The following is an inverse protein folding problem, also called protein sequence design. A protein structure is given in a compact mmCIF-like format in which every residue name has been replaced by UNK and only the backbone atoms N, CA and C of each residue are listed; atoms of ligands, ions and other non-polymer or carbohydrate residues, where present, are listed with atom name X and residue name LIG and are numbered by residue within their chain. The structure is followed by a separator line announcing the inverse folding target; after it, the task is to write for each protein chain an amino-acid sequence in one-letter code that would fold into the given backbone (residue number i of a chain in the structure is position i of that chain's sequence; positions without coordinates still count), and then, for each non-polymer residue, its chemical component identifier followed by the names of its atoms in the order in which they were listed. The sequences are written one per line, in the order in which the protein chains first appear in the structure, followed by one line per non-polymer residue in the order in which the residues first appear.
data_IF_644578988802
#
_entry.id   IF_644578988802
#
_cell.length_a   1.000
_cell.length_b   1.000
_cell.length_c   1.000
_cell.angle_alpha   90.00
_cell.angle_beta   90.00
_cell.angle_gamma   90.00
#
_symmetry.space_group_name_H-M   'P 1'
#
loop_
_entity.id
_entity.type
_entity.pdbx_description
1 polymer ?
#
# COMPACT_ATOMS: atom_id res chain seq x y z
N UNK A 1 22.33 -17.89 15.97
CA UNK A 1 20.75 -17.86 15.50
C UNK A 1 20.62 -19.22 14.80
N UNK A 2 19.79 -19.94 15.04
CA UNK A 2 19.00 -21.23 14.46
C UNK A 2 18.61 -21.53 13.22
N UNK A 3 18.36 -22.20 12.49
CA UNK A 3 17.79 -21.94 11.28
C UNK A 3 16.08 -21.71 11.46
N UNK A 4 15.84 -22.32 12.44
CA UNK A 4 14.24 -21.90 12.90
C UNK A 4 13.90 -20.55 12.76
N UNK A 5 15.28 -19.65 13.16
CA UNK A 5 14.60 -18.37 13.46
C UNK A 5 14.78 -17.40 12.07
N UNK A 6 14.81 -17.85 10.81
CA UNK A 6 15.09 -17.66 9.37
C UNK A 6 14.11 -17.76 8.55
N UNK A 7 13.42 -19.43 8.99
CA UNK A 7 12.71 -19.67 8.22
C UNK A 7 11.36 -19.23 7.18
N UNK A 8 10.70 -18.27 8.11
CA UNK A 8 9.67 -18.03 7.52
C UNK A 8 10.40 -16.63 6.33
N UNK A 9 11.40 -16.14 6.65
CA UNK A 9 11.56 -15.06 5.81
C UNK A 9 12.86 -15.23 5.00
N UNK A 10 12.67 -16.23 5.11
CA UNK A 10 13.72 -17.42 3.65
C UNK A 10 13.20 -16.94 2.73
N UNK A 11 11.97 -17.33 2.00
CA UNK A 11 11.59 -17.19 0.65
C UNK A 11 11.23 -15.31 0.29
N UNK A 12 11.55 -14.66 1.60
CA UNK A 12 11.64 -12.96 0.70
C UNK A 12 13.17 -12.99 0.32
N UNK A 13 13.82 -13.89 0.24
CA UNK A 13 15.40 -13.84 -0.11
C UNK A 13 15.84 -14.36 -1.64
N UNK A 14 14.37 -15.18 -2.42
CA UNK A 14 14.91 -15.68 -3.36
C UNK A 14 15.62 -15.16 -4.77
N UNK A 15 15.39 -13.80 -4.79
CA UNK A 15 15.67 -12.94 -5.52
C UNK A 15 17.32 -12.22 -5.06
N UNK A 16 17.45 -12.36 -3.88
CA UNK A 16 18.51 -11.81 -3.48
C UNK A 16 18.64 -11.33 -2.25
N UNK A 17 19.62 -11.67 -1.20
CA UNK A 17 19.31 -11.55 0.64
C UNK A 17 19.28 -9.86 0.84
N UNK A 18 19.34 -8.76 0.11
CA UNK A 18 19.16 -7.28 0.09
C UNK A 18 18.23 -7.10 0.99
N UNK A 19 16.78 -8.08 0.60
CA UNK A 19 15.82 -7.50 2.09
C UNK A 19 16.37 -8.33 3.54
N UNK A 20 17.07 -9.02 3.62
CA UNK A 20 16.97 -9.77 5.06
C UNK A 20 17.85 -8.74 5.93
N UNK A 21 17.23 -8.88 6.91
CA UNK A 21 18.16 -8.18 8.56
C UNK A 21 19.49 -8.76 8.57
N UNK A 22 20.78 -7.99 8.39
CA UNK A 22 21.63 -8.49 8.26
C UNK A 22 22.68 -9.50 9.41
N UNK A 23 22.01 -9.82 10.27
CA UNK A 23 22.25 -10.93 10.88
C UNK A 23 21.78 -12.42 10.49
N UNK A 24 20.36 -12.38 9.73
CA UNK A 24 19.88 -13.36 8.85
C UNK A 24 20.81 -13.88 7.47
N UNK A 25 20.95 -12.73 7.20
CA UNK A 25 22.08 -12.39 5.66
C UNK A 25 23.44 -12.87 6.21
N UNK A 26 23.98 -13.05 7.81
CA UNK A 26 25.68 -13.76 7.46
C UNK A 26 25.16 -15.27 8.16
N UNK A 27 23.84 -15.31 8.45
CA UNK A 27 23.96 -16.87 8.68
C UNK A 27 23.57 -17.25 7.84
N UNK A 28 22.53 -17.37 6.58
CA UNK A 28 22.77 -17.41 5.16
C UNK A 28 23.98 -17.68 4.80
N UNK A 29 24.75 -16.70 4.55
CA UNK A 29 25.62 -16.68 4.01
C UNK A 29 26.43 -17.74 4.39
N UNK A 30 26.72 -18.25 5.62
CA UNK A 30 27.65 -19.58 6.17
C UNK A 30 26.97 -20.92 6.74
N UNK A 31 25.31 -21.07 6.46
CA UNK A 31 24.70 -21.84 6.80
C UNK A 31 24.52 -22.76 5.62
N UNK A 32 25.08 -23.82 5.13
CA UNK A 32 24.66 -24.84 4.09
C UNK A 32 23.16 -24.76 4.04
N UNK A 33 22.52 -25.44 4.91
CA UNK A 33 20.91 -25.52 5.38
C UNK A 33 20.48 -24.83 4.46
N UNK A 34 20.53 -23.68 5.35
CA UNK A 34 19.64 -22.23 4.43
C UNK A 34 20.01 -21.84 2.86
N UNK A 35 21.44 -22.08 3.11
CA UNK A 35 21.87 -22.09 1.25
C UNK A 35 20.77 -23.13 0.46
N UNK A 36 20.73 -24.61 0.63
CA UNK A 36 20.14 -25.29 0.20
C UNK A 36 18.83 -25.20 0.26
N UNK A 37 17.71 -24.82 0.95
CA UNK A 37 16.64 -24.74 1.02
C UNK A 37 16.44 -23.24 0.22
N UNK A 38 17.63 -21.96 0.42
CA UNK A 38 16.89 -21.23 -0.82
C UNK A 38 17.08 -21.38 -2.44
N UNK A 39 18.19 -22.52 -2.16
CA UNK A 39 18.08 -23.14 -3.71
C UNK A 39 16.53 -23.44 -4.08
N UNK A 40 15.82 -24.54 -3.36
CA UNK A 40 14.62 -25.06 -3.27
C UNK A 40 13.61 -23.91 -3.57
N UNK A 41 13.62 -22.81 -3.10
CA UNK A 41 12.60 -22.04 -3.60
C UNK A 41 12.98 -21.22 -4.99
N UNK A 42 14.18 -20.75 -5.32
CA UNK A 42 14.90 -20.59 -6.60
C UNK A 42 14.02 -21.15 -7.69
N UNK A 43 14.58 -22.99 -7.29
CA UNK A 43 13.73 -24.02 -8.12
C UNK A 43 12.13 -23.77 -8.23
N UNK A 44 11.34 -23.56 -7.16
CA UNK A 44 9.79 -23.67 -6.79
C UNK A 44 9.13 -22.37 -7.96
N UNK A 45 10.11 -20.64 -7.36
CA UNK A 45 9.79 -19.50 -8.33
C UNK A 45 9.76 -20.06 -9.81
N UNK A 46 11.40 -20.51 -9.84
CA UNK A 46 11.70 -20.67 -11.40
C UNK A 46 10.41 -21.62 -12.37
N UNK A 47 9.84 -22.44 -11.92
CA UNK A 47 9.03 -23.84 -11.99
C UNK A 47 7.23 -23.07 -12.38
N UNK A 48 6.85 -22.06 -11.20
CA UNK A 48 5.60 -21.20 -10.95
C UNK A 48 6.07 -20.37 -12.29
N UNK A 49 7.38 -19.45 -12.70
CA UNK A 49 7.59 -18.95 -13.69
C UNK A 49 7.08 -19.60 -15.35
N UNK A 50 7.65 -20.82 -15.73
CA UNK A 50 7.20 -21.29 -16.66
C UNK A 50 5.83 -21.49 -16.75
N UNK A 51 5.07 -22.18 -16.18
CA UNK A 51 3.81 -22.37 -15.56
C UNK A 51 2.52 -20.84 -15.98
N UNK A 52 3.58 -19.28 -15.99
CA UNK A 52 3.03 -18.10 -16.30
C UNK A 52 2.24 -17.68 -17.89
N UNK A 53 2.96 -18.38 -18.88
CA UNK A 53 2.15 -18.38 -20.16
C UNK A 53 1.25 -19.37 -20.41
N UNK A 54 1.05 -20.62 -19.64
CA UNK A 54 0.09 -21.45 -19.38
C UNK A 54 -1.23 -20.97 -19.69
N UNK A 55 -2.40 -21.01 -20.92
CA UNK A 55 -3.09 -19.84 -21.35
C UNK A 55 -4.17 -21.08 -20.66
N UNK A 56 -5.19 -20.97 -19.41
CA UNK A 56 -6.08 -21.83 -19.52
C UNK A 56 -7.52 -20.98 -20.10
N UNK A 57 -8.21 -21.43 -20.78
CA UNK A 57 -9.73 -20.28 -21.46
C UNK A 57 -10.57 -20.25 -20.74
N UNK A 58 -10.34 -18.79 -19.93
CA UNK A 58 -11.72 -18.71 -19.27
C UNK A 58 -13.07 -19.51 -19.99
N UNK A 59 -14.04 -19.64 -18.77
CA UNK A 59 -15.37 -19.67 -19.14
C UNK A 59 -16.02 -18.47 -20.25
N UNK A 60 -16.87 -18.87 -21.17
CA UNK A 60 -17.38 -18.10 -21.98
C UNK A 60 -18.04 -17.15 -20.92
N UNK A 61 -18.13 -15.91 -21.65
CA UNK A 61 -18.38 -14.82 -20.66
C UNK A 61 -18.36 -14.67 -19.41
N UNK A 62 -16.76 -14.81 -19.36
CA UNK A 62 -16.58 -14.57 -17.90
C UNK A 62 -15.30 -13.33 -17.71
N UNK A 63 -15.16 -12.97 -19.04
CA UNK A 63 -14.87 -11.52 -19.16
C UNK A 63 -15.79 -10.47 -19.34
N UNK A 64 -17.07 -10.31 -19.63
CA UNK A 64 -17.83 -9.45 -19.54
C UNK A 64 -18.61 -9.35 -18.19
N UNK A 65 -18.53 -10.15 -17.67
CA UNK A 65 -19.18 -10.58 -16.46
C UNK A 65 -17.69 -9.62 -15.29
N UNK A 66 -16.54 -9.66 -15.41
CA UNK A 66 -15.70 -9.09 -14.65
C UNK A 66 -15.73 -7.54 -14.55
N UNK A 67 -16.47 -7.01 -16.10
CA UNK A 67 -15.78 -6.01 -16.31
C UNK A 67 -17.43 -5.64 -15.76
N UNK A 68 -18.40 -6.03 -15.37
CA UNK A 68 -19.70 -6.09 -14.77
C UNK A 68 -18.85 -5.22 -13.69
N UNK A 69 -18.98 -6.80 -13.14
CA UNK A 69 -18.61 -6.51 -11.33
C UNK A 69 -17.17 -4.86 -11.37
N UNK A 70 -16.40 -5.01 -11.90
CA UNK A 70 -15.51 -3.87 -11.74
C UNK A 70 -16.39 -2.30 -11.78
N UNK A 71 -17.60 -2.37 -13.08
CA UNK A 71 -17.77 -1.57 -13.35
C UNK A 71 -19.12 -1.01 -12.32
N UNK A 72 -19.76 -1.97 -11.70
CA UNK A 72 -20.71 -1.67 -10.35
C UNK A 72 -20.08 -1.24 -9.66
N UNK A 73 -18.92 -2.02 -9.01
CA UNK A 73 -17.53 -1.02 -7.90
C UNK A 73 -17.03 0.57 -8.54
N UNK A 74 -16.98 0.60 -9.47
CA UNK A 74 -16.16 2.35 -10.17
C UNK A 74 -17.85 3.30 -9.89
N UNK A 75 -19.19 2.44 -9.98
CA UNK A 75 -20.06 3.86 -9.93
C UNK A 75 -20.59 3.60 -9.16
N UNK A 76 -20.77 2.94 -8.40
CA UNK A 76 -20.96 3.13 -6.72
C UNK A 76 -19.64 4.30 -5.97
N UNK A 77 -18.55 4.05 -6.09
CA UNK A 77 -17.72 4.75 -5.96
C UNK A 77 -17.25 5.83 -6.49
N UNK A 78 -17.76 6.63 -7.64
CA UNK A 78 -18.57 7.80 -8.33
C UNK A 78 -19.74 8.26 -7.51
N UNK A 79 -20.78 7.40 -7.30
CA UNK A 79 -22.09 8.03 -7.03
C UNK A 79 -21.37 8.58 -5.22
N UNK A 80 -20.73 7.77 -4.67
CA UNK A 80 -20.97 7.99 -2.71
C UNK A 80 -19.71 9.70 -3.31
N UNK A 81 -19.08 9.40 -4.25
CA UNK A 81 -17.81 10.29 -4.36
C UNK A 81 -18.70 12.18 -4.47
N UNK A 82 -19.53 11.83 -5.61
CA UNK A 82 -20.52 12.99 -6.16
C UNK A 82 -21.48 13.59 -4.84
N UNK A 83 -21.95 12.28 -3.99
CA UNK A 83 -22.76 12.38 -3.11
C UNK A 83 -22.04 13.06 -1.74
N UNK A 84 -20.19 12.88 -0.93
CA UNK A 84 -19.72 13.50 -0.26
C UNK A 84 -19.73 14.88 -0.89
N UNK A 85 -19.35 15.23 -1.87
CA UNK A 85 -19.08 16.54 -2.67
C UNK A 85 -20.01 17.44 -2.37
N UNK A 86 -21.22 16.79 -3.12
CA UNK A 86 -22.48 17.56 -2.73
C UNK A 86 -22.63 18.00 -1.02
N UNK A 87 -22.41 17.12 -0.20
CA UNK A 87 -22.11 17.19 1.26
C UNK A 87 -21.50 18.53 1.90
N UNK A 88 -20.09 18.10 0.91
CA UNK A 88 -19.05 19.08 1.91
C UNK A 88 -19.66 20.35 1.15
N UNK A 89 -19.74 20.44 -0.01
CA UNK A 89 -20.33 22.18 -0.75
C UNK A 89 -21.97 22.54 0.62
N UNK A 90 -22.53 21.72 0.69
CA UNK A 90 -23.81 22.51 1.79
C UNK A 90 -23.33 22.20 3.39
N UNK A 91 -22.48 21.40 3.67
CA UNK A 91 -21.58 22.23 5.35
C UNK A 91 -20.96 23.06 5.36
N UNK A 92 -20.28 23.36 3.89
CA UNK A 92 -19.38 24.60 3.59
C UNK A 92 -20.33 25.86 3.76
N UNK A 93 -21.96 25.83 4.15
CA UNK A 93 -22.60 27.12 3.58
C UNK A 93 -23.21 27.58 4.81
N UNK A 94 -22.70 27.35 5.93
CA UNK A 94 -22.82 27.37 6.97
C UNK A 94 -22.19 28.24 7.90
N UNK A 95 -21.67 29.72 7.68
CA UNK A 95 -20.92 30.67 7.87
C UNK A 95 -21.92 31.71 7.77
N UNK A 96 -23.01 31.73 9.08
CA UNK A 96 -24.03 32.54 9.13
C UNK A 96 -22.92 33.93 9.77
N UNK A 97 -23.14 35.11 9.07
CA UNK A 97 -22.26 35.89 10.20
C UNK A 97 -22.64 36.23 11.37
N UNK A 98 -21.33 36.05 12.36
CA UNK A 98 -21.07 36.78 13.40
C UNK A 98 -20.50 38.03 13.32
N UNK A 99 -20.92 38.89 12.48
CA UNK A 99 -20.76 40.40 12.73
C UNK A 99 -21.37 41.49 13.84
N UNK A 100 -21.41 41.33 14.69
CA UNK A 100 -21.74 41.95 15.82
C UNK A 100 -21.07 41.10 17.15
N UNK A 101 -19.61 41.48 17.32
CA UNK A 101 -18.97 41.87 18.49
C UNK A 101 -18.80 40.65 19.77
N UNK A 102 -18.25 39.98 19.37
CA UNK A 102 -17.27 39.71 20.42
C UNK A 102 -16.02 39.26 19.91
N UNK A 103 -14.85 39.99 20.37
CA UNK A 103 -13.45 39.45 20.06
C UNK A 103 -12.77 38.03 20.64
N UNK A 104 -12.14 37.38 19.27
CA UNK A 104 -11.29 36.30 19.41
C UNK A 104 -11.80 34.36 19.48
N UNK A 105 -11.72 34.29 18.37
CA UNK A 105 -11.95 32.50 18.19
C UNK A 105 -11.77 32.02 17.38
N UNK A 106 -12.20 32.07 16.00
CA UNK A 106 -12.45 30.87 14.93
C UNK A 106 -11.48 31.08 14.08
N UNK A 107 -10.43 31.94 13.80
CA UNK A 107 -9.27 32.02 12.47
C UNK A 107 -8.38 31.10 13.13
N UNK A 108 -8.44 29.71 13.81
CA UNK A 108 -7.35 28.92 14.29
C UNK A 108 -6.92 27.77 13.33
N UNK A 109 -8.17 27.06 13.24
CA UNK A 109 -8.74 25.84 12.70
C UNK A 109 -8.02 25.47 11.36
N UNK A 110 -8.31 26.69 10.52
CA UNK A 110 -7.86 27.04 8.60
C UNK A 110 -5.66 26.90 8.67
N UNK A 111 -5.64 27.79 10.31
CA UNK A 111 -4.23 28.12 9.58
C UNK A 111 -3.38 27.08 10.26
N UNK A 112 -3.52 26.14 10.70
CA UNK A 112 -2.78 25.06 11.76
C UNK A 112 -2.45 23.89 10.69
N UNK A 113 -3.19 23.11 9.31
CA UNK A 113 -2.87 22.98 8.85
C UNK A 113 -2.39 23.06 8.03
N UNK A 114 -2.27 24.30 7.41
CA UNK A 114 -0.74 24.98 6.29
C UNK A 114 0.51 25.00 6.97
N UNK A 115 0.84 25.62 8.49
CA UNK A 115 1.64 25.08 8.83
C UNK A 115 2.68 23.98 8.92
N UNK A 116 1.83 22.73 8.49
CA UNK A 116 1.83 21.59 9.12
C UNK A 116 2.38 20.84 7.84
N UNK A 117 2.62 21.69 6.91
CA UNK A 117 2.94 21.31 5.26
C UNK A 117 3.67 22.18 4.58
N UNK A 118 4.65 22.90 5.59
CA UNK A 118 5.35 24.30 5.26
C UNK A 118 6.60 24.17 6.24
N UNK A 119 7.18 23.28 6.59
CA UNK A 119 8.95 23.18 6.69
C UNK A 119 9.96 22.38 5.54
N UNK A 120 10.66 22.65 4.64
CA UNK A 120 11.45 22.28 4.12
C UNK A 120 12.69 22.13 5.18
N UNK A 121 13.13 21.16 4.42
CA UNK A 121 14.62 20.49 5.10
C UNK A 121 16.06 20.81 4.93
N UNK A 122 16.61 20.82 5.80
CA UNK A 122 18.48 20.54 6.04
C UNK A 122 18.80 21.36 6.82
N UNK A 123 19.94 20.50 7.98
CA UNK A 123 20.81 20.44 7.98
C UNK A 123 21.92 20.22 9.09
N UNK A 124 22.78 19.14 9.20
CA UNK A 124 23.83 19.32 9.51
C UNK A 124 24.33 19.68 10.81
N UNK A 125 24.76 18.27 11.95
CA UNK A 125 25.83 18.13 12.74
C UNK A 125 26.02 16.67 13.01
#
# INVERSE_FOLDING_TARGET
MICEDIADSLPQAVDGTDGLKAAHRAHVETCLRCQAELVQYRKLLRAMHSLRTEVIEPAPGALPELLAAVGEVGEHQAIRSLINRRRVAYVGGIVAATAAGVTGGVLIAARSRRSRRSRPAAASA
#
